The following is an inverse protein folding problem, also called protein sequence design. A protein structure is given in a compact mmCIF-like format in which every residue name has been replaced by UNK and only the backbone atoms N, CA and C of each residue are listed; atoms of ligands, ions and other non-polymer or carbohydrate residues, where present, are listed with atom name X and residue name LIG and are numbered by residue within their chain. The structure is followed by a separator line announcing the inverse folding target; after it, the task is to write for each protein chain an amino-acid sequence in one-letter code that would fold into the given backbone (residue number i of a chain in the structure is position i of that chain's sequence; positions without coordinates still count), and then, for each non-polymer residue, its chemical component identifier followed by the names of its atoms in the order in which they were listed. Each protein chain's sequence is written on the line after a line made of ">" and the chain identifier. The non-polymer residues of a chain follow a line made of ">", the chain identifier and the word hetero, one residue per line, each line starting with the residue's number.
data_IF_543236018805
#
_entry.id   IF_543236018805
#
_cell.length_a   1.000
_cell.length_b   1.000
_cell.length_c   1.000
_cell.angle_alpha   90.00
_cell.angle_beta   90.00
_cell.angle_gamma   90.00
#
_symmetry.space_group_name_H-M   'P 1'
#
loop_
_entity.id
_entity.type
_entity.pdbx_description
1 polymer ?
#
# COMPACT_ATOMS: atom_id res chain seq x y z
N UNK A 1 3.19 20.70 4.91
CA UNK A 1 3.55 19.36 5.46
C UNK A 1 2.95 17.88 4.84
N UNK A 2 3.68 17.16 4.87
CA UNK A 2 3.03 15.50 4.27
C UNK A 2 2.44 15.21 5.06
N UNK A 3 0.60 14.72 4.65
CA UNK A 3 -0.62 14.15 5.50
C UNK A 3 -0.58 12.88 5.75
N UNK A 4 0.20 12.33 4.82
CA UNK A 4 -0.24 10.87 4.17
C UNK A 4 0.24 9.82 4.89
N UNK A 5 2.05 10.12 6.07
CA UNK A 5 2.15 9.22 6.59
C UNK A 5 1.40 8.92 7.70
N UNK A 6 0.51 9.69 7.98
CA UNK A 6 0.07 9.38 9.43
C UNK A 6 -1.69 9.63 9.35
N UNK A 7 -2.43 9.31 10.36
CA UNK A 7 -3.66 9.09 10.62
C UNK A 7 -4.59 7.75 10.71
N UNK A 8 -5.58 8.15 10.10
CA UNK A 8 -7.24 7.48 10.67
C UNK A 8 -7.35 6.16 9.78
N UNK A 9 -7.73 4.77 10.16
CA UNK A 9 -8.01 3.70 9.42
C UNK A 9 -9.40 3.74 9.10
N UNK A 10 -9.12 3.22 7.73
CA UNK A 10 -10.59 3.17 7.10
C UNK A 10 -10.41 1.84 5.99
N UNK A 11 -10.68 0.80 6.93
CA UNK A 11 -10.79 -0.25 5.71
C UNK A 11 -11.97 -0.87 5.28
N UNK A 12 -12.89 0.53 5.07
CA UNK A 12 -14.19 0.41 4.11
C UNK A 12 -13.82 0.92 2.76
N UNK A 13 -13.51 1.73 2.75
CA UNK A 13 -12.80 2.80 2.17
C UNK A 13 -12.29 2.01 0.50
N UNK A 14 -12.32 2.08 -0.60
CA UNK A 14 -12.02 1.55 -1.68
C UNK A 14 -10.67 2.13 -2.64
N UNK A 15 -10.20 3.48 -1.58
CA UNK A 15 -9.09 4.04 -1.79
C UNK A 15 -8.12 3.47 -1.31
N UNK A 16 -7.65 4.41 -0.25
CA UNK A 16 -6.11 4.33 1.22
C UNK A 16 -7.10 3.81 1.89
N UNK A 17 -6.17 2.88 2.85
CA UNK A 17 -6.61 1.76 4.46
C UNK A 17 -6.36 3.55 5.55
N UNK A 18 -5.69 4.53 5.20
CA UNK A 18 -5.34 5.49 6.07
C UNK A 18 -5.77 6.98 5.63
N UNK A 19 -6.98 7.07 6.39
CA UNK A 19 -7.99 8.54 6.22
C UNK A 19 -6.45 9.52 6.51
N UNK A 20 -5.96 10.35 5.48
CA UNK A 20 -4.84 11.27 6.51
C UNK A 20 -5.22 12.44 7.20
N UNK A 21 -4.47 12.62 8.54
CA UNK A 21 -4.27 13.92 9.04
C UNK A 21 -4.63 15.02 8.42
N UNK A 22 -5.57 16.02 8.83
CA UNK A 22 -6.15 17.02 8.05
C UNK A 22 -5.15 18.61 8.74
N UNK A 23 -5.38 19.54 8.25
CA UNK A 23 -4.63 21.01 8.86
C UNK A 23 -5.32 21.56 10.13
N UNK A 24 -6.83 21.34 10.22
CA UNK A 24 -7.81 21.50 11.15
C UNK A 24 -6.73 20.20 12.51
N UNK A 25 -6.79 19.21 12.15
CA UNK A 25 -6.26 18.05 13.09
C UNK A 25 -4.63 18.35 13.38
N UNK A 26 -4.17 19.48 12.67
CA UNK A 26 -2.41 19.36 13.31
C UNK A 26 -2.46 20.84 14.06
N UNK A 27 -3.63 21.32 14.61
CA UNK A 27 -3.84 23.02 15.29
C UNK A 27 -3.47 22.44 17.04
N UNK A 28 -3.98 20.90 17.08
CA UNK A 28 -3.70 20.25 18.60
C UNK A 28 -2.20 20.04 18.79
N UNK A 29 -1.97 20.18 19.89
CA UNK A 29 -0.87 19.56 20.97
C UNK A 29 -0.16 18.11 20.36
N UNK A 30 -1.27 17.75 20.82
CA UNK A 30 -1.13 16.07 20.40
C UNK A 30 -2.61 15.46 20.09
N UNK A 31 -2.70 14.42 19.24
CA UNK A 31 -3.43 13.71 18.46
C UNK A 31 -3.66 12.17 18.57
N UNK A 32 -4.46 11.72 19.54
CA UNK A 32 -4.56 9.96 18.95
C UNK A 32 -5.28 9.58 17.22
N UNK A 33 -4.16 9.23 16.79
CA UNK A 33 -4.50 8.49 15.37
C UNK A 33 -3.91 7.15 15.46
N UNK A 34 -4.24 6.62 13.80
CA UNK A 34 -4.18 5.04 14.04
C UNK A 34 -3.34 4.64 13.20
N UNK A 35 -3.14 5.59 12.24
CA UNK A 35 -0.93 4.72 11.98
C UNK A 35 -0.57 5.47 11.70
N UNK A 36 0.85 5.89 11.49
CA UNK A 36 1.93 6.42 11.32
C UNK A 36 2.97 5.39 10.33
N UNK A 37 3.64 6.24 9.78
CA UNK A 37 4.66 5.08 8.56
C UNK A 37 5.99 5.01 9.19
N UNK A 38 6.52 4.47 8.87
CA UNK A 38 8.14 3.97 9.92
C UNK A 38 9.08 5.23 9.37
N UNK A 39 8.70 6.24 9.12
CA UNK A 39 9.52 7.48 9.04
C UNK A 39 9.84 7.76 10.15
N UNK A 40 9.01 7.84 11.33
CA UNK A 40 9.22 8.74 12.52
C UNK A 40 8.68 8.43 13.95
N UNK A 41 7.94 6.49 14.09
CA UNK A 41 7.48 5.97 14.55
C UNK A 41 8.16 5.90 16.03
N UNK A 42 8.06 6.54 17.12
CA UNK A 42 8.54 5.78 18.53
C UNK A 42 7.79 5.13 18.95
N UNK A 43 8.29 3.57 19.31
CA UNK A 43 7.25 2.57 19.57
C UNK A 43 7.91 2.28 21.24
N UNK A 44 7.30 1.79 22.21
CA UNK A 44 7.67 1.36 23.32
C UNK A 44 8.10 -0.06 23.11
N UNK A 45 9.25 -0.48 23.96
CA UNK A 45 9.96 -1.51 23.74
C UNK A 45 8.73 -2.87 23.96
N UNK A 46 8.08 -2.81 24.91
CA UNK A 46 7.15 -3.61 25.70
C UNK A 46 6.16 -3.62 24.86
N UNK A 47 5.80 -2.98 24.06
CA UNK A 47 4.48 -3.24 23.11
C UNK A 47 5.48 -4.29 21.95
N UNK A 48 6.61 -4.23 21.97
CA UNK A 48 7.46 -5.15 20.64
C UNK A 48 7.53 -6.29 21.43
N UNK A 49 7.04 -6.51 22.70
CA UNK A 49 7.80 -7.35 23.44
C UNK A 49 6.48 -8.58 23.04
N UNK A 50 5.30 -7.93 23.18
CA UNK A 50 3.75 -7.99 23.65
C UNK A 50 3.69 -8.69 21.75
N UNK A 51 3.69 -8.26 20.78
CA UNK A 51 3.22 -8.05 19.67
C UNK A 51 4.33 -8.45 18.55
N UNK A 52 5.57 -8.93 18.83
CA UNK A 52 6.31 -8.89 18.09
C UNK A 52 6.97 -7.86 16.81
N UNK A 53 7.79 -7.97 15.92
CA UNK A 53 8.25 -7.29 14.97
C UNK A 53 7.71 -7.05 13.53
N UNK A 54 7.37 -5.62 12.89
CA UNK A 54 7.24 -6.10 11.80
C UNK A 54 6.82 -7.51 10.65
N UNK A 55 6.00 -7.87 10.12
CA UNK A 55 5.84 -8.57 9.36
C UNK A 55 7.21 -8.77 7.96
N UNK A 56 7.77 -9.43 8.08
CA UNK A 56 9.10 -9.40 7.12
C UNK A 56 8.79 -9.97 5.66
N UNK A 57 7.51 -11.28 5.75
CA UNK A 57 7.11 -11.29 4.40
C UNK A 57 6.07 -10.35 3.83
N UNK A 58 5.81 -9.35 3.90
CA UNK A 58 5.30 -8.13 3.60
C UNK A 58 6.61 -7.44 2.20
N UNK A 59 7.48 -7.21 2.79
CA UNK A 59 8.34 -6.71 1.96
C UNK A 59 8.32 -5.52 2.19
N UNK A 60 8.04 -5.08 0.98
CA UNK A 60 7.43 -3.69 1.18
C UNK A 60 6.04 -3.43 0.75
N UNK A 61 5.66 -1.77 1.29
CA UNK A 61 4.42 -1.50 1.68
C UNK A 61 3.44 -2.08 1.99
N UNK A 62 2.48 -1.19 2.98
CA UNK A 62 1.89 -1.70 3.89
C UNK A 62 2.02 -2.56 5.12
N UNK A 63 3.62 -3.02 5.73
CA UNK A 63 3.97 -3.05 6.67
C UNK A 63 3.46 -2.39 7.63
N UNK A 64 3.47 -1.33 7.28
CA UNK A 64 3.59 -0.28 8.83
C UNK A 64 1.80 -0.14 9.31
N UNK A 65 1.15 0.14 8.14
CA UNK A 65 -0.44 -0.51 8.76
C UNK A 65 -0.38 -1.50 8.99
N UNK A 66 -0.02 -2.70 8.65
CA UNK A 66 -0.55 -3.97 9.75
C UNK A 66 0.40 -4.19 11.15
N UNK A 67 1.40 -3.05 10.69
CA UNK A 67 1.63 -3.09 12.11
C UNK A 67 1.87 -2.27 13.42
N UNK A 68 1.05 -0.95 13.26
CA UNK A 68 -0.21 -0.39 13.68
C UNK A 68 -1.38 -0.84 14.25
N UNK A 69 -1.73 -1.72 13.17
CA UNK A 69 -2.95 -2.49 13.81
C UNK A 69 -2.93 -3.24 15.01
N UNK A 70 -1.63 -3.90 14.89
CA UNK A 70 -1.16 -4.95 15.77
C UNK A 70 -0.86 -3.78 17.04
N UNK A 71 0.01 -2.78 16.86
CA UNK A 71 0.36 -1.88 18.00
C UNK A 71 -0.49 -1.37 18.40
N UNK A 72 -2.28 -0.45 17.94
CA UNK A 72 -3.22 -0.73 18.95
C UNK A 72 -3.92 -1.41 19.71
N UNK A 73 -3.74 -2.74 19.59
CA UNK A 73 -4.01 -3.29 20.71
C UNK A 73 -3.16 -3.45 22.24
N UNK A 74 -2.01 -3.14 21.86
CA UNK A 74 -1.06 -2.25 23.22
C UNK A 74 -1.35 -1.40 23.90
N UNK A 75 -2.45 -0.23 22.85
CA UNK A 75 -2.22 1.24 23.40
C UNK A 75 -2.40 2.16 22.23
N UNK A 76 -1.92 3.40 22.55
CA UNK A 76 -2.77 4.08 21.75
C UNK A 76 -1.61 4.73 20.91
N UNK A 77 -1.62 5.07 19.30
CA UNK A 77 -0.67 6.05 18.53
C UNK A 77 -0.88 7.32 18.68
N UNK A 78 -0.24 8.13 19.39
CA UNK A 78 -0.58 9.77 19.51
C UNK A 78 0.69 10.64 18.82
N UNK A 79 0.00 10.85 17.74
CA UNK A 79 1.02 12.10 17.06
C UNK A 79 1.01 13.32 17.91
N UNK A 80 2.21 14.03 17.90
CA UNK A 80 2.92 15.59 18.26
C UNK A 80 3.14 16.27 16.97
N UNK A 81 2.39 17.23 16.89
CA UNK A 81 2.32 17.67 15.44
C UNK A 81 3.87 19.07 15.45
N UNK A 82 4.31 19.35 16.49
CA UNK A 82 5.54 19.74 16.71
C UNK A 82 6.89 19.20 16.88
N UNK A 83 6.50 17.52 16.76
CA UNK A 83 7.90 16.90 16.66
C UNK A 83 7.70 16.54 15.15
N UNK A 84 8.93 17.47 14.22
CA UNK A 84 9.46 17.81 13.50
C UNK A 84 10.36 16.60 12.80
N UNK A 85 10.10 16.13 11.85
CA UNK A 85 10.67 14.90 10.62
C UNK A 85 10.88 15.62 9.27
N UNK A 86 12.27 15.93 9.11
CA UNK A 86 12.85 15.98 7.40
C UNK A 86 12.79 14.98 6.52
N UNK A 87 11.86 14.30 5.83
CA UNK A 87 11.71 13.25 4.98
C UNK A 87 11.36 13.86 3.82
N UNK A 88 13.12 13.53 3.04
CA UNK A 88 13.20 13.55 1.68
C UNK A 88 12.65 12.34 1.05
N UNK A 89 11.62 12.83 0.40
CA UNK A 89 10.79 11.90 -0.92
C UNK A 89 11.84 11.62 -1.62
N UNK A 90 12.13 10.93 -2.41
CA UNK A 90 12.40 10.77 -3.32
C UNK A 90 11.35 11.16 -4.58
N UNK A 91 10.79 12.04 -4.97
CA UNK A 91 9.44 12.57 -5.82
C UNK A 91 10.36 12.29 -7.53
N UNK A 92 11.77 11.07 -7.81
CA UNK A 92 11.63 11.03 -9.06
C UNK A 92 10.57 9.96 -9.24
N UNK A 93 9.55 10.21 -9.62
CA UNK A 93 8.46 9.55 -10.35
C UNK A 93 9.33 9.49 -11.54
N UNK A 94 9.37 8.60 -12.24
CA UNK A 94 9.71 8.73 -13.82
C UNK A 94 8.43 8.99 -14.58
N UNK A 95 8.29 10.58 -15.07
CA UNK A 95 7.11 10.54 -15.03
C UNK A 95 6.71 9.74 -17.06
N UNK A 96 6.60 9.09 -16.69
CA UNK A 96 6.74 8.43 -18.04
C UNK A 96 5.20 8.01 -18.35
N UNK A 97 4.93 8.96 -19.34
CA UNK A 97 3.36 9.04 -19.88
C UNK A 97 3.50 7.97 -21.57
N UNK A 98 2.42 7.52 -21.36
CA UNK A 98 1.85 6.95 -22.89
C UNK A 98 1.01 7.42 -23.47
N UNK A 99 1.03 7.69 -24.97
CA UNK A 99 0.43 8.67 -26.21
C UNK A 99 -0.71 7.17 -26.17
N UNK A 100 -2.07 7.50 -25.70
CA UNK A 100 -3.45 6.31 -26.05
C UNK A 100 -4.37 7.22 -26.72
N UNK A 101 -4.87 6.91 -28.06
CA UNK A 101 -6.05 7.50 -28.43
C UNK A 101 -5.91 9.12 -28.27
N UNK A 102 -4.71 9.76 -28.27
CA UNK A 102 -4.23 11.07 -28.20
C UNK A 102 -5.01 11.70 -26.58
N UNK A 103 -4.49 10.74 -25.91
CA UNK A 103 -4.44 11.24 -24.09
C UNK A 103 -2.92 10.56 -23.63
N UNK A 104 -2.60 11.41 -22.62
CA UNK A 104 -1.49 10.65 -22.26
C UNK A 104 -1.53 10.12 -20.67
N UNK A 105 -1.28 8.60 -21.01
CA UNK A 105 -1.24 7.82 -19.79
C UNK A 105 -0.23 7.55 -18.63
N UNK A 106 -0.12 7.95 -17.50
CA UNK A 106 1.12 7.72 -16.88
C UNK A 106 1.65 6.26 -16.66
N UNK A 107 2.65 5.62 -17.00
CA UNK A 107 3.02 4.35 -17.26
C UNK A 107 4.36 4.25 -15.74
N UNK A 108 4.04 3.32 -15.54
CA UNK A 108 5.55 2.61 -14.64
C UNK A 108 6.35 1.55 -15.61
N UNK A 109 7.49 2.61 -15.28
CA UNK A 109 8.46 1.37 -16.60
C UNK A 109 8.67 -0.31 -16.18
N UNK A 110 8.89 -0.89 -16.89
CA UNK A 110 9.15 -2.49 -16.89
C UNK A 110 9.60 -3.02 -16.13
N UNK A 111 10.81 -2.41 -15.79
CA UNK A 111 12.05 -2.80 -14.62
C UNK A 111 11.50 -2.47 -13.60
N UNK A 112 10.64 -1.33 -13.06
CA UNK A 112 10.25 -0.94 -11.76
C UNK A 112 8.69 -1.75 -11.76
N UNK A 113 8.65 -2.37 -12.23
CA UNK A 113 6.75 -2.78 -12.38
C UNK A 113 6.66 -3.84 -11.01
N UNK A 114 7.24 -4.55 -10.64
CA UNK A 114 8.13 -5.76 -9.71
C UNK A 114 7.12 -4.77 -8.40
N UNK A 115 7.81 -3.56 -8.24
CA UNK A 115 7.29 -3.20 -6.63
C UNK A 115 5.85 -2.68 -6.37
N UNK A 116 5.04 -2.91 -7.77
CA UNK A 116 3.61 -2.70 -7.18
C UNK A 116 3.06 -3.66 -6.84
N UNK A 117 3.81 -5.17 -7.00
CA UNK A 117 3.32 -6.10 -6.58
C UNK A 117 3.23 -6.71 -5.02
N UNK A 118 4.03 -6.05 -4.50
CA UNK A 118 3.66 -6.49 -3.04
C UNK A 118 2.46 -5.31 -2.70
N UNK A 119 2.34 -4.11 -3.25
CA UNK A 119 1.41 -3.22 -2.65
C UNK A 119 -0.21 -4.20 -3.08
N UNK A 120 -0.38 -4.37 -4.33
CA UNK A 120 -1.08 -5.10 -4.59
C UNK A 120 -1.90 -6.65 -3.79
N UNK A 121 -0.81 -6.97 -3.67
CA UNK A 121 -0.72 -8.33 -2.93
C UNK A 121 -1.30 -8.11 -1.42
N UNK A 122 -0.45 -7.14 -0.61
CA UNK A 122 -0.25 -7.05 0.76
C UNK A 122 -1.82 -6.50 1.02
N UNK A 123 -2.04 -5.09 -0.02
CA UNK A 123 -3.49 -5.00 0.54
C UNK A 123 -4.86 -5.66 0.26
N UNK A 124 -4.72 -6.74 -0.35
CA UNK A 124 -5.95 -7.35 -0.97
C UNK A 124 -6.12 -8.23 0.63
N UNK A 125 -4.64 -8.69 1.26
CA UNK A 125 -4.17 -9.75 2.24
C UNK A 125 -4.87 -8.95 3.49
N UNK A 126 -4.50 -7.71 3.46
CA UNK A 126 -4.84 -6.92 4.92
C UNK A 126 -6.85 -6.54 4.98
N UNK A 127 -6.99 -6.09 3.29
CA UNK A 127 -8.72 -5.97 3.24
C UNK A 127 -9.40 -7.21 3.57
N UNK A 128 -8.59 -8.57 3.26
CA UNK A 128 -9.60 -9.96 3.73
C UNK A 128 -9.65 -10.24 5.00
N UNK A 129 -9.21 -9.40 5.71
CA UNK A 129 -8.88 -9.62 7.30
C UNK A 129 -10.06 -8.61 7.94
N UNK A 130 -10.07 -7.28 7.18
CA UNK A 130 -9.94 -6.08 7.98
C UNK A 130 -11.82 -5.42 7.27
N UNK A 131 -11.86 -6.17 6.01
CA UNK A 131 -13.06 -5.38 5.18
C UNK A 131 -14.54 -6.60 5.18
N UNK A 132 -15.55 -6.58 5.30
CA UNK A 132 -16.40 -7.59 4.87
C UNK A 132 -16.53 -8.42 4.06
N UNK A 133 -16.79 -9.71 3.32
CA UNK A 133 -16.95 -10.33 2.46
C UNK A 133 -17.95 -9.58 1.11
N UNK A 134 -18.89 -8.73 1.66
CA UNK A 134 -19.56 -8.60 0.33
C UNK A 134 -18.64 -7.35 -0.40
N UNK A 135 -18.09 -6.64 0.62
CA UNK A 135 -17.36 -5.14 0.05
C UNK A 135 -16.60 -5.43 -0.65
N UNK A 136 -15.36 -6.64 -0.37
CA UNK A 136 -14.21 -7.15 -0.90
C UNK A 136 -14.22 -7.91 -2.01
N UNK A 137 -15.48 -8.46 -2.12
CA UNK A 137 -16.20 -8.52 -3.41
C UNK A 137 -16.48 -8.07 -4.31
N UNK A 138 -17.18 -7.05 -4.29
CA UNK A 138 -17.22 -5.81 -5.20
C UNK A 138 -15.62 -4.89 -5.60
N UNK A 139 -15.16 -4.74 -4.36
CA UNK A 139 -13.40 -3.81 -4.41
C UNK A 139 -13.01 -5.04 -5.59
N UNK A 140 -12.63 -6.24 -4.98
CA UNK A 140 -11.48 -7.08 -5.77
C UNK A 140 -12.40 -6.72 -7.35
N UNK A 141 -13.58 -7.28 -7.47
CA UNK A 141 -14.15 -7.11 -9.15
C UNK A 141 -14.08 -5.85 -9.94
N UNK A 142 -14.08 -4.61 -9.43
CA UNK A 142 -13.95 -3.27 -9.46
C UNK A 142 -11.75 -3.38 -9.70
N UNK A 143 -11.31 -3.77 -8.69
CA UNK A 143 -9.95 -3.04 -8.65
C UNK A 143 -9.11 -4.20 -10.14
N UNK A 144 -9.40 -5.66 -10.63
CA UNK A 144 -9.24 -6.00 -11.27
C UNK A 144 -9.36 -6.33 -12.40
N UNK A 145 -10.78 -5.70 -12.53
CA UNK A 145 -11.16 -4.86 -14.04
C UNK A 145 -10.36 -3.95 -14.04
N UNK A 146 -10.24 -3.00 -13.64
CA UNK A 146 -9.28 -1.57 -13.80
C UNK A 146 -8.02 -1.90 -13.93
N UNK A 147 -7.10 -2.82 -13.36
CA UNK A 147 -5.58 -2.95 -13.27
C UNK A 147 -5.49 -3.96 -14.46
N UNK A 148 -6.27 -5.09 -14.57
CA UNK A 148 -5.95 -5.93 -15.84
C UNK A 148 -5.82 -4.99 -17.27
N UNK A 149 -7.11 -3.84 -17.06
CA UNK A 149 -7.24 -2.88 -18.27
C UNK A 149 -6.19 -2.32 -18.32
N UNK A 150 -5.42 -1.75 -17.40
CA UNK A 150 -4.21 -0.94 -17.08
C UNK A 150 -3.05 -1.86 -17.58
N UNK A 151 -3.09 -2.68 -17.21
CA UNK A 151 -2.17 -3.91 -17.71
C UNK A 151 -1.84 -4.07 -19.06
N UNK A 152 -3.11 -4.02 -19.30
CA UNK A 152 -3.00 -4.49 -21.07
C UNK A 152 -2.56 -3.49 -21.95
N UNK A 153 -3.45 -2.37 -21.54
CA UNK A 153 -3.28 -0.72 -22.57
C UNK A 153 -1.81 -0.39 -22.34
N UNK A 154 -0.96 -0.36 -21.38
CA UNK A 154 0.07 -0.45 -20.89
C UNK A 154 1.58 -1.09 -21.39
N UNK A 155 0.97 -2.23 -21.45
CA UNK A 155 1.92 -3.34 -22.17
C UNK A 155 1.72 -3.34 -23.53
N UNK A 156 1.24 -2.57 -24.35
CA UNK A 156 0.83 -2.67 -26.12
C UNK A 156 2.23 -2.95 -26.50
N UNK A 157 2.83 -3.29 -26.97
CA UNK A 157 4.18 -3.68 -27.74
C UNK A 157 5.48 -3.55 -26.66
N UNK A 158 4.97 -3.97 -25.90
CA UNK A 158 5.64 -4.99 -24.47
C UNK A 158 5.46 -5.82 -24.12
N UNK A 159 5.20 -6.65 -23.38
CA UNK A 159 4.70 -7.75 -22.60
C UNK A 159 3.38 -8.14 -21.81
N UNK A 160 2.04 -7.90 -23.05
CA UNK A 160 1.12 -7.00 -22.31
C UNK A 160 0.35 -8.66 -21.51
N UNK A 161 0.97 -10.33 -22.09
CA UNK A 161 0.37 -11.72 -21.57
C UNK A 161 1.21 -11.62 -19.87
N UNK A 162 2.58 -10.99 -20.15
CA UNK A 162 2.81 -11.58 -18.53
C UNK A 162 2.69 -10.16 -17.24
N UNK A 163 2.94 -8.97 -18.04
CA UNK A 163 1.56 -7.78 -16.94
C UNK A 163 0.44 -8.56 -16.35
N UNK A 164 -0.18 -8.90 -17.22
CA UNK A 164 -1.72 -9.70 -16.58
C UNK A 164 -1.55 -10.82 -15.78
N UNK A 165 -0.85 -11.86 -16.76
CA UNK A 165 -0.10 -12.72 -15.07
C UNK A 165 -0.06 -12.36 -14.00
N UNK A 166 1.00 -11.12 -13.84
CA UNK A 166 1.80 -10.80 -13.24
C UNK A 166 0.66 -10.02 -11.71
N UNK A 167 -0.30 -8.83 -12.29
CA UNK A 167 -0.77 -8.44 -11.37
C UNK A 167 -2.52 -9.26 -10.94
N UNK A 168 -3.00 -10.26 -11.62
CA UNK A 168 -3.72 -11.30 -11.62
C UNK A 168 -2.97 -12.56 -10.29
N UNK A 169 -1.65 -12.56 -10.57
CA UNK A 169 -1.04 -13.49 -9.37
C UNK A 169 -0.92 -12.80 -8.12
N UNK A 170 -0.85 -11.25 -8.10
CA UNK A 170 -0.59 -10.58 -6.93
C UNK A 170 -2.14 -10.64 -6.16
N UNK A 171 -3.44 -10.14 -6.87
CA UNK A 171 -4.64 -10.30 -6.41
C UNK A 171 -4.72 -12.21 -5.24
N UNK A 172 -4.35 -12.62 -6.31
CA UNK A 172 -4.65 -14.11 -5.54
C UNK A 172 -3.86 -14.99 -4.55
N UNK A 173 -2.72 -14.49 -3.97
CA UNK A 173 -1.79 -14.66 -3.46
C UNK A 173 -1.94 -13.61 -2.42
N UNK A 174 -3.03 -12.39 -2.85
CA UNK A 174 -3.01 -11.45 -1.59
C UNK A 174 -4.42 -12.05 -0.56
N UNK A 175 -5.37 -13.05 -1.52
CA UNK A 175 -6.23 -13.82 -1.82
C UNK A 175 -5.95 -15.20 -0.26
N UNK A 176 -5.01 -15.92 -0.61
CA UNK A 176 -4.48 -16.76 -0.59
C UNK A 176 -3.58 -17.01 0.94
N UNK A 177 -2.97 -15.70 1.00
CA UNK A 177 -2.15 -15.05 2.03
C UNK A 177 -0.66 -15.83 1.94
N UNK A 178 -0.35 -15.51 0.37
CA UNK A 178 1.29 -16.51 -0.08
C UNK A 178 1.77 -15.50 -0.29
N UNK A 179 3.15 -15.20 0.57
CA UNK A 179 4.21 -14.48 0.49
C UNK A 179 5.40 -14.59 -0.05
N UNK A 180 5.18 -14.73 -1.87
CA UNK A 180 6.61 -15.54 -2.09
C UNK A 180 7.08 -14.30 -2.79
N UNK A 181 8.10 -13.36 -2.36
CA UNK A 181 8.58 -12.51 -2.72
C UNK A 181 9.45 -13.03 -3.97
N UNK A 182 9.83 -13.58 -4.23
CA UNK A 182 10.53 -13.78 -5.53
C UNK A 182 9.91 -14.05 -6.70
N UNK A 183 8.53 -14.19 -6.43
CA UNK A 183 7.56 -14.53 -7.28
C UNK A 183 7.42 -13.52 -8.85
N UNK A 184 7.16 -12.14 -8.34
CA UNK A 184 7.15 -11.21 -9.46
C UNK A 184 8.33 -11.01 -10.23
N UNK A 185 9.16 -10.99 -9.51
CA UNK A 185 10.31 -11.15 -10.69
C UNK A 185 10.58 -12.51 -11.73
N UNK A 186 10.20 -13.57 -10.90
CA UNK A 186 10.25 -14.87 -11.78
C UNK A 186 9.05 -14.41 -12.96
N UNK A 187 8.37 -13.56 -12.97
CA UNK A 187 6.92 -13.55 -13.45
C UNK A 187 7.17 -12.52 -14.89
N UNK A 188 7.98 -11.53 -14.22
CA UNK A 188 8.44 -10.62 -15.73
C UNK A 188 9.66 -10.54 -16.22
N UNK A 189 10.54 -11.21 -15.70
CA UNK A 189 11.69 -11.15 -16.27
C UNK A 189 12.45 -12.67 -16.56
N UNK A 190 12.15 -13.89 -16.08
CA UNK A 190 11.78 -15.01 -16.28
C UNK A 190 11.28 -15.45 -17.98
#
# INVERSE_FOLDING_TARGET
>A
PQYIHRGFFDFNSFGTFVRPVTEDDLREETLDIDHASFVGILINSDSVREIGFPRKELFLHYDDVEYCLRLRSTGKIILVPGSLILHKEAAERDNLTKGLFGREIPVVPYDKLWLRYYGVRNSIWLRRKEMSRARLFIFIVRAILLSVTAQIITGIGEKPFRRVRFILSAYSDGLRGRFDNEKPRRILYG
#
